data_IF_937717248798
#
_entry.id   IF_937717248798
#
_cell.length_a   1.000
_cell.length_b   1.000
_cell.length_c   1.000
_cell.angle_alpha   90.00
_cell.angle_beta   90.00
_cell.angle_gamma   90.00
#
_symmetry.space_group_name_H-M   'P 1'
#
loop_
_entity.id
_entity.type
_entity.pdbx_description
1 polymer ?
#
# COMPACT_ATOMS: atom_id res chain seq x y z
N UNK A 1 7.86 -11.09 -1.73
CA UNK A 1 6.83 -10.27 -1.48
C UNK A 1 6.65 -10.11 0.53
N UNK A 2 6.54 -8.86 0.97
CA UNK A 2 6.48 -8.79 1.98
C UNK A 2 4.73 -8.15 2.36
N UNK A 3 4.31 -8.64 2.97
CA UNK A 3 2.38 -8.35 3.19
C UNK A 3 2.88 -6.94 4.49
N UNK A 4 1.57 -6.21 4.35
CA UNK A 4 1.60 -5.08 5.51
C UNK A 4 0.10 -5.44 6.05
N UNK A 5 0.15 -5.94 7.82
CA UNK A 5 -1.03 -5.84 8.04
C UNK A 5 -1.98 -4.18 8.33
N UNK A 6 -3.00 -4.80 7.47
CA UNK A 6 -4.17 -3.84 7.79
C UNK A 6 -4.95 -4.36 8.57
N UNK A 7 -6.47 -3.70 9.29
CA UNK A 7 -7.14 -3.96 10.14
C UNK A 7 -8.43 -3.16 8.80
N UNK A 8 -9.71 -4.37 9.38
CA UNK A 8 -10.57 -4.17 7.92
C UNK A 8 -11.45 -2.67 8.62
N UNK A 9 -10.69 -1.79 8.72
CA UNK A 9 -11.27 -0.12 9.26
C UNK A 9 -11.39 0.89 7.83
N UNK A 10 -12.53 1.53 7.81
CA UNK A 10 -12.04 2.51 6.60
C UNK A 10 -10.82 3.00 6.28
N UNK A 11 -10.14 3.55 7.59
CA UNK A 11 -9.13 4.72 7.86
C UNK A 11 -8.05 4.19 8.88
N UNK A 12 -6.94 3.83 8.83
CA UNK A 12 -5.71 3.51 9.25
C UNK A 12 -4.48 4.22 8.48
N UNK A 13 -3.56 4.75 9.45
CA UNK A 13 -2.38 4.88 9.38
C UNK A 13 -1.51 3.90 10.65
N UNK A 14 -0.46 3.43 9.99
CA UNK A 14 0.79 2.23 10.26
C UNK A 14 2.11 2.68 9.99
N UNK A 15 3.10 2.27 10.95
CA UNK A 15 4.89 2.47 10.56
C UNK A 15 4.98 1.03 10.50
N UNK A 16 5.70 0.57 9.38
CA UNK A 16 6.47 -0.69 9.16
C UNK A 16 7.89 -0.47 8.53
N UNK A 17 8.75 -1.16 9.08
CA UNK A 17 9.82 -1.02 8.45
C UNK A 17 10.05 -1.85 6.78
N UNK A 18 10.74 -1.06 5.43
CA UNK A 18 10.34 -2.07 4.43
C UNK A 18 11.54 -1.08 3.98
N UNK A 19 12.70 -2.39 3.37
CA UNK A 19 13.59 -2.24 2.61
C UNK A 19 14.76 -1.39 3.70
N UNK A 20 15.10 -1.22 5.18
CA UNK A 20 15.89 -0.49 5.57
C UNK A 20 14.90 0.75 6.06
N UNK A 21 13.58 1.02 5.41
CA UNK A 21 13.15 2.70 5.32
C UNK A 21 11.83 2.79 6.51
N UNK A 22 12.05 3.46 7.65
CA UNK A 22 10.97 4.08 8.10
C UNK A 22 9.77 4.78 7.47
N UNK A 23 8.82 3.46 7.29
CA UNK A 23 7.64 4.13 6.18
C UNK A 23 6.20 4.08 6.96
N UNK A 24 5.80 5.06 6.94
CA UNK A 24 4.25 5.29 7.50
C UNK A 24 3.42 5.16 6.29
N UNK A 25 2.37 4.22 6.58
CA UNK A 25 1.66 4.26 5.68
C UNK A 25 0.06 4.65 5.86
N UNK A 26 -0.99 5.48 5.24
CA UNK A 26 -1.54 5.65 5.74
C UNK A 26 -2.97 5.05 4.05
N UNK A 27 -3.93 4.48 4.63
CA UNK A 27 -4.77 3.39 4.20
C UNK A 27 -5.98 4.02 4.29
N UNK A 28 -6.73 4.91 3.47
CA UNK A 28 -8.44 5.59 3.35
C UNK A 28 -8.88 4.90 2.87
N UNK A 29 -10.52 4.78 2.79
CA UNK A 29 -11.54 4.51 1.82
C UNK A 29 -12.35 5.92 1.46
N UNK A 30 -12.39 6.45 0.50
CA UNK A 30 -13.56 7.08 0.24
C UNK A 30 -14.55 6.55 -0.78
N UNK A 31 -15.59 7.46 -1.17
CA UNK A 31 -16.81 7.09 -1.91
C UNK A 31 -16.23 6.89 -3.42
N UNK A 32 -15.48 6.76 -3.97
CA UNK A 32 -14.54 6.55 -5.32
C UNK A 32 -13.62 5.80 -5.30
N UNK A 33 -13.14 5.15 -3.82
CA UNK A 33 -12.25 3.95 -4.09
C UNK A 33 -11.26 3.74 -2.54
N UNK A 34 -10.30 3.29 -2.53
CA UNK A 34 -8.97 2.97 -1.54
C UNK A 34 -8.12 4.02 -1.79
N UNK A 35 -7.37 5.12 -1.13
CA UNK A 35 -6.40 5.68 -1.37
C UNK A 35 -5.02 5.40 -0.12
N UNK A 36 -3.98 5.35 -0.73
CA UNK A 36 -2.81 5.48 0.30
C UNK A 36 -2.35 6.59 -0.15
N UNK A 37 -1.53 6.90 0.95
CA UNK A 37 -0.06 7.50 1.07
C UNK A 37 1.27 7.19 1.93
N UNK A 38 2.09 7.88 1.24
CA UNK A 38 3.53 6.72 1.96
C UNK A 38 4.34 8.20 2.27
N UNK A 39 4.42 8.28 3.37
CA UNK A 39 5.94 8.77 3.87
C UNK A 39 6.75 7.76 4.03
N UNK A 40 8.16 8.39 4.00
CA UNK A 40 9.62 7.75 4.77
C UNK A 40 10.29 9.34 5.14
N UNK A 41 10.70 8.43 6.60
CA UNK A 41 11.31 9.31 7.38
C UNK A 41 10.48 10.89 7.63
N UNK A 42 8.98 10.74 7.89
CA UNK A 42 8.21 12.27 7.66
C UNK A 42 8.04 13.06 6.29
N UNK A 43 8.94 12.42 5.44
CA UNK A 43 8.69 13.21 4.13
C UNK A 43 7.84 12.29 3.11
N UNK A 44 6.28 13.00 2.24
CA UNK A 44 5.65 12.45 1.42
C UNK A 44 6.26 12.07 0.50
N UNK A 45 6.18 10.56 -0.08
CA UNK A 45 6.63 10.13 -1.11
C UNK A 45 5.86 10.25 -2.03
N UNK A 46 4.45 9.02 -1.98
CA UNK A 46 3.06 9.19 -2.75
C UNK A 46 1.87 9.60 -2.24
N UNK A 47 1.14 10.69 -2.38
CA UNK A 47 0.18 10.80 -1.47
C UNK A 47 -1.84 10.36 -2.35
N UNK A 48 -2.46 10.46 -1.84
CA UNK A 48 -3.79 10.29 -2.63
C UNK A 48 -3.52 9.35 -3.50
N UNK A 49 -3.25 8.28 -4.00
CA UNK A 49 -3.04 7.12 -4.86
C UNK A 49 -4.38 6.73 -4.63
N UNK A 50 -4.60 6.15 -5.86
CA UNK A 50 -5.65 5.30 -5.64
C UNK A 50 -5.69 3.67 -5.52
N UNK A 51 -5.58 3.43 -5.29
CA UNK A 51 -5.46 1.74 -5.10
C UNK A 51 -6.26 0.78 -6.20
N UNK A 52 -5.81 0.10 -6.85
CA UNK A 52 -6.43 -1.28 -7.50
C UNK A 52 -5.81 -2.25 -7.54
N UNK A 53 -6.36 -3.66 -7.39
CA UNK A 53 -5.71 -4.67 -7.53
C UNK A 53 -4.26 -5.27 -9.05
N UNK A 54 -3.54 -5.22 -8.06
CA UNK A 54 -1.77 -5.39 -8.68
C UNK A 54 -1.47 -4.47 -9.31
N UNK A 55 -2.24 -3.45 -9.23
CA UNK A 55 -1.57 -1.93 -9.88
C UNK A 55 -0.12 -1.64 -8.60
N UNK A 56 1.07 -1.37 -9.59
CA UNK A 56 2.01 -0.42 -8.71
C UNK A 56 2.03 1.22 -8.56
N UNK A 57 1.74 1.23 -7.00
CA UNK A 57 1.24 3.01 -6.19
C UNK A 57 2.50 3.18 -6.28
N UNK A 58 3.67 3.07 -5.59
CA UNK A 58 4.65 4.49 -6.15
C UNK A 58 5.75 4.52 -7.61
N UNK A 59 5.60 3.66 -8.60
CA UNK A 59 5.88 3.93 -9.89
C UNK A 59 7.07 4.56 -10.53
N UNK A 60 7.74 5.23 -9.70
CA UNK A 60 8.60 6.10 -9.25
C UNK A 60 9.63 6.16 -8.98
N UNK A 61 11.12 5.33 -9.35
CA UNK A 61 12.08 4.90 -8.55
C UNK A 61 12.67 6.19 -7.92
N UNK A 62 12.72 7.32 -8.43
CA UNK A 62 13.12 8.63 -8.12
C UNK A 62 12.77 9.09 -6.77
N UNK A 63 11.29 8.49 -6.41
CA UNK A 63 10.69 9.45 -5.15
C UNK A 63 11.45 8.73 -3.93
N UNK A 64 12.76 7.86 -3.97
CA UNK A 64 13.36 7.12 -2.80
C UNK A 64 13.07 6.45 -2.16
N UNK A 65 12.03 5.67 -1.97
CA UNK A 65 11.07 4.41 -2.07
C UNK A 65 11.81 3.31 -2.89
N UNK A 66 12.37 1.82 -1.75
CA UNK A 66 13.12 0.87 -2.20
C UNK A 66 12.01 -0.01 -2.21
N UNK A 67 11.61 -0.52 -3.61
CA UNK A 67 10.62 -1.23 -3.97
C UNK A 67 9.52 -0.80 -4.46
N UNK A 68 8.24 -1.80 -4.10
CA UNK A 68 6.88 -1.08 -5.10
C UNK A 68 5.94 -1.72 -3.93
N UNK A 69 4.35 -0.65 -3.75
CA UNK A 69 3.78 -1.20 -2.81
C UNK A 69 2.53 -1.53 -3.93
N UNK A 70 1.67 -2.88 -3.43
CA UNK A 70 0.63 -2.75 -4.23
C UNK A 70 -0.34 -3.87 -3.43
N UNK A 71 -1.57 -3.60 -3.96
CA UNK A 71 -3.02 -4.50 -3.34
C UNK A 71 -3.01 -5.66 -4.10
N UNK A 72 -3.93 -6.89 -3.45
CA UNK A 72 -3.73 -8.16 -3.91
C UNK A 72 -5.38 -8.66 -3.59
N UNK A 73 -5.72 -9.03 -4.28
CA UNK A 73 -6.84 -9.78 -4.70
C UNK A 73 -6.91 -11.15 -4.13
N UNK A 74 -6.65 -11.68 -2.94
CA UNK A 74 -6.30 -13.66 -2.99
C UNK A 74 -7.23 -14.14 -3.13
N UNK A 75 -8.77 -13.82 -4.02
CA UNK A 75 -10.36 -13.83 -4.09
C UNK A 75 -10.27 -13.90 -5.66
N UNK A 76 -9.57 -12.84 -6.28
CA UNK A 76 -10.27 -12.61 -7.46
C UNK A 76 -9.34 -11.43 -8.19
N UNK A 77 -10.01 -10.19 -8.63
CA UNK A 77 -9.59 -9.27 -9.52
C UNK A 77 -10.69 -8.34 -9.17
N UNK A 78 -11.12 -7.97 -7.83
CA UNK A 78 -11.92 -6.84 -7.11
C UNK A 78 -10.94 -5.65 -6.48
N UNK A 79 -11.34 -4.66 -7.11
CA UNK A 79 -10.59 -3.26 -6.34
C UNK A 79 -10.61 -3.58 -5.11
N UNK A 80 -9.91 -3.22 -4.11
CA UNK A 80 -9.48 -3.15 -2.89
C UNK A 80 -10.69 -2.35 -1.64
N UNK A 81 -12.05 -2.63 -1.11
CA UNK A 81 -12.39 -2.55 -0.02
C UNK A 81 -12.19 -2.84 1.53
N UNK A 82 -12.23 -1.89 2.58
CA UNK A 82 -11.96 -1.88 3.42
C UNK A 82 -12.56 -3.11 4.60
N UNK A 83 -13.44 -3.37 4.47
CA UNK A 83 -14.29 -4.69 4.76
C UNK A 83 -13.41 -6.08 4.79
N UNK A 84 -12.82 -6.38 3.50
CA UNK A 84 -11.86 -7.30 3.14
C UNK A 84 -10.44 -7.04 3.48
N UNK A 85 -9.91 -5.87 3.74
CA UNK A 85 -8.59 -5.97 4.26
C UNK A 85 -7.82 -6.63 5.28
N UNK A 86 -6.85 -7.23 4.82
CA UNK A 86 -5.72 -8.03 5.88
C UNK A 86 -6.51 -9.93 5.70
N UNK A 87 -7.33 -9.90 5.08
CA UNK A 87 -7.45 -11.23 4.42
C UNK A 87 -7.60 -11.37 2.89
N UNK A 88 -8.82 -10.57 2.11
CA UNK A 88 -8.93 -11.02 0.90
C UNK A 88 -7.85 -9.63 -0.07
N UNK A 89 -8.15 -8.48 0.79
CA UNK A 89 -7.04 -7.80 0.03
C UNK A 89 -6.04 -7.30 0.75
N UNK A 90 -4.94 -7.71 0.70
CA UNK A 90 -3.89 -7.69 0.75
C UNK A 90 -3.15 -6.47 0.38
N UNK A 91 -2.21 -5.45 1.32
CA UNK A 91 -1.80 -4.82 0.83
C UNK A 91 0.14 -5.93 1.32
N UNK A 92 0.83 -4.96 0.00
CA UNK A 92 2.07 -6.35 -0.31
C UNK A 92 3.18 -5.16 -0.48
N UNK A 93 4.17 -5.35 -0.34
CA UNK A 93 5.80 -4.57 -0.69
C UNK A 93 6.41 -5.52 -1.58
N UNK A 94 6.31 -5.23 -2.68
CA UNK A 94 7.72 -5.90 -3.45
C UNK A 94 9.14 -5.50 -3.45
N UNK A 95 10.06 -6.68 -3.05
CA UNK A 95 11.41 -5.88 -3.41
C UNK A 95 11.79 -5.57 -4.80
N UNK A 96 12.90 -4.82 -4.45
CA UNK A 96 13.31 -4.52 -5.96
C UNK A 96 14.06 -5.44 -6.39
N UNK A 97 14.47 -6.49 -5.74
CA UNK A 97 14.99 -8.08 -6.56
C UNK A 97 13.78 -8.64 -7.62
N UNK A 98 12.37 -8.11 -6.85
CA UNK A 98 11.07 -8.87 -7.59
C UNK A 98 10.28 -8.26 -8.62
N UNK A 99 10.50 -6.78 -9.14
CA UNK A 99 10.33 -5.53 -9.91
C UNK A 99 10.79 -6.26 -11.48
#
# INVERSE_FOLDING_TARGET
>A
MKGIPLKPVPSQTLSVLLNGQNCQISVYQKSTGVYLDLHINNSPIVTAVLCHDRVRLVRSEYLGFVGDLTFVDTQGHADPEYTGFGSRFVLACMEPLEL
#
